data_IF_675230534849
#
_entry.id   IF_675230534849
#
_cell.length_a   1.000
_cell.length_b   1.000
_cell.length_c   1.000
_cell.angle_alpha   90.00
_cell.angle_beta   90.00
_cell.angle_gamma   90.00
#
_symmetry.space_group_name_H-M   'P 1'
#
loop_
_entity.id
_entity.type
_entity.pdbx_description
1 polymer ?
#
# COMPACT_ATOMS: atom_id res chain seq x y z
N UNK A 1 -18.19 -0.42 -2.50
CA UNK A 1 -17.31 0.38 -1.28
C UNK A 1 -16.39 0.57 -1.13
N UNK A 2 -15.89 1.53 -0.40
CA UNK A 2 -14.65 2.28 -0.17
C UNK A 2 -14.59 2.18 1.63
N UNK A 3 -13.68 1.27 2.48
CA UNK A 3 -13.53 1.16 3.63
C UNK A 3 -12.03 1.59 4.17
N UNK A 4 -12.05 2.44 4.94
CA UNK A 4 -10.67 3.30 5.37
C UNK A 4 -10.56 2.50 6.98
N UNK A 5 -9.48 1.97 6.97
CA UNK A 5 -9.15 0.64 7.81
C UNK A 5 -7.95 1.58 8.83
N UNK A 6 -7.49 1.63 10.06
CA UNK A 6 -6.84 2.38 10.85
C UNK A 6 -5.58 0.94 11.55
N UNK A 7 -5.21 0.26 10.41
CA UNK A 7 -4.53 -1.21 11.59
C UNK A 7 -4.01 -0.67 12.84
N UNK A 8 -4.04 -1.97 13.70
CA UNK A 8 -3.32 -1.40 14.97
C UNK A 8 -2.19 -2.82 15.26
N UNK A 9 -0.97 -2.27 16.16
CA UNK A 9 0.32 -3.35 16.10
C UNK A 9 0.71 -4.09 14.91
N UNK A 10 1.12 -3.07 14.22
CA UNK A 10 1.71 -3.12 12.77
C UNK A 10 3.27 -3.60 13.37
N UNK A 11 4.09 -2.67 14.20
CA UNK A 11 5.46 -3.03 14.77
C UNK A 11 5.37 -3.99 15.15
N UNK A 12 4.27 -4.24 15.78
CA UNK A 12 4.48 -5.69 17.03
C UNK A 12 4.25 -6.75 16.18
N UNK A 13 4.83 -6.89 14.62
CA UNK A 13 4.08 -8.40 14.03
C UNK A 13 3.03 -8.09 13.05
N UNK A 14 2.79 -7.03 12.70
CA UNK A 14 1.22 -7.11 11.60
C UNK A 14 0.22 -8.06 12.41
N UNK A 15 0.40 -7.33 13.87
CA UNK A 15 -0.77 -8.43 14.05
C UNK A 15 -2.62 -7.75 14.04
N UNK A 16 -2.49 -6.66 13.73
CA UNK A 16 -3.65 -6.12 13.21
C UNK A 16 -3.97 -6.64 11.64
N UNK A 17 -3.33 -6.83 10.64
CA UNK A 17 -3.70 -7.32 9.83
C UNK A 17 -4.05 -8.07 9.36
N UNK A 18 -3.12 -9.49 10.41
CA UNK A 18 -3.02 -10.62 10.71
C UNK A 18 -4.90 -10.91 10.96
N UNK A 19 -5.28 -10.21 12.33
CA UNK A 19 -6.69 -10.45 12.60
C UNK A 19 -7.89 -10.24 11.30
N UNK A 20 -7.30 -8.75 11.07
CA UNK A 20 -8.24 -8.15 10.06
C UNK A 20 -8.65 -9.11 8.48
N UNK A 21 -7.42 -10.15 8.07
CA UNK A 21 -7.42 -10.91 7.09
C UNK A 21 -8.29 -11.79 7.38
N UNK A 22 -7.92 -12.42 8.65
CA UNK A 22 -8.39 -13.53 9.27
C UNK A 22 -9.93 -13.48 8.90
N UNK A 23 -10.63 -12.53 9.44
CA UNK A 23 -12.03 -12.31 10.00
C UNK A 23 -12.62 -11.83 8.61
N UNK A 24 -11.98 -11.20 7.62
CA UNK A 24 -12.70 -10.63 6.74
C UNK A 24 -12.55 -11.21 5.36
N UNK A 25 -11.79 -12.28 5.27
CA UNK A 25 -11.00 -12.90 3.77
C UNK A 25 -12.36 -13.96 3.41
N UNK A 26 -12.93 -13.86 2.56
CA UNK A 26 -13.91 -14.60 1.72
C UNK A 26 -15.30 -14.06 2.35
N UNK A 27 -15.20 -12.75 3.46
CA UNK A 27 -16.90 -12.34 3.41
C UNK A 27 -17.57 -11.87 2.15
N UNK A 28 -18.58 -12.45 2.15
CA UNK A 28 -19.77 -12.25 1.40
C UNK A 28 -19.43 -12.86 -0.30
N UNK A 29 -18.08 -13.66 -0.26
CA UNK A 29 -17.75 -13.83 -1.68
C UNK A 29 -17.48 -12.66 -2.89
N UNK A 30 -17.49 -11.46 -1.93
CA UNK A 30 -17.16 -9.77 -2.55
C UNK A 30 -15.26 -10.38 -2.51
N UNK A 31 -14.86 -9.90 -3.93
CA UNK A 31 -13.82 -9.36 -3.95
C UNK A 31 -13.20 -8.23 -3.55
N UNK A 32 -12.34 -8.36 -2.82
CA UNK A 32 -11.38 -6.97 -1.58
C UNK A 32 -10.05 -7.08 -2.11
N UNK A 33 -9.68 -5.90 -2.42
CA UNK A 33 -8.65 -5.54 -2.63
C UNK A 33 -8.45 -4.51 -1.57
N UNK A 34 -6.77 -4.75 -0.51
CA UNK A 34 -6.48 -3.91 0.08
C UNK A 34 -4.92 -3.14 -0.43
N UNK A 35 -4.87 -1.82 -0.27
CA UNK A 35 -3.85 -0.85 -0.73
C UNK A 35 -3.58 -0.73 0.78
N UNK A 36 -2.54 -0.93 0.86
CA UNK A 36 -1.85 -0.22 2.30
C UNK A 36 -1.33 1.13 2.21
N UNK A 37 -0.99 2.02 2.75
CA UNK A 37 -0.16 3.32 2.55
C UNK A 37 0.52 2.79 4.19
N UNK A 38 1.87 3.20 3.67
CA UNK A 38 3.06 3.24 4.76
C UNK A 38 3.87 4.19 4.57
N UNK A 39 4.52 4.62 5.43
CA UNK A 39 5.67 5.58 5.15
C UNK A 39 5.19 6.66 3.91
N UNK A 40 4.26 7.39 4.33
CA UNK A 40 4.21 8.70 2.96
C UNK A 40 4.85 9.66 3.38
N UNK A 41 6.39 9.47 3.28
CA UNK A 41 7.36 10.66 3.76
C UNK A 41 7.81 11.75 2.23
N UNK A 42 8.91 11.09 2.01
CA UNK A 42 9.10 11.80 0.52
C UNK A 42 9.06 11.34 -0.96
N UNK A 43 8.49 12.53 -1.30
CA UNK A 43 8.00 12.21 -2.63
C UNK A 43 8.66 11.54 -3.64
N UNK A 44 9.72 11.95 -3.44
CA UNK A 44 10.98 11.31 -4.44
C UNK A 44 10.67 9.96 -4.17
N UNK A 45 11.17 9.29 -3.03
CA UNK A 45 10.73 7.80 -2.79
C UNK A 45 9.53 6.92 -2.97
N UNK A 46 8.36 7.80 -3.93
CA UNK A 46 6.97 7.32 -3.58
C UNK A 46 7.43 6.17 -4.22
N UNK A 47 6.28 4.88 -4.00
CA UNK A 47 6.55 3.57 -5.81
C UNK A 47 5.16 3.19 -5.09
N UNK A 48 5.02 2.21 -6.13
CA UNK A 48 4.07 1.14 -5.85
C UNK A 48 4.90 -0.26 -5.64
N UNK A 49 4.61 -0.77 -4.39
CA UNK A 49 5.14 -1.31 -3.84
C UNK A 49 4.53 -3.45 -4.25
N UNK A 50 5.23 -4.01 -5.10
CA UNK A 50 4.99 -5.41 -5.26
C UNK A 50 5.54 -6.18 -5.16
N UNK A 51 6.42 -5.74 -3.99
CA UNK A 51 7.04 -7.04 -3.11
C UNK A 51 7.35 -6.80 -2.10
N UNK A 52 7.02 -7.37 -0.94
CA UNK A 52 7.27 -6.73 0.51
C UNK A 52 7.90 -8.30 1.19
N UNK A 53 7.71 -8.23 2.67
CA UNK A 53 8.87 -8.92 3.63
C UNK A 53 10.26 -8.71 3.03
N UNK A 54 10.90 -8.11 2.57
CA UNK A 54 12.37 -8.02 1.87
C UNK A 54 12.51 -8.72 0.90
N UNK A 55 11.34 -8.72 -0.65
CA UNK A 55 11.17 -8.89 -1.32
C UNK A 55 10.74 -10.53 -1.08
N UNK A 56 10.65 -11.20 -0.27
CA UNK A 56 10.13 -12.50 -0.20
C UNK A 56 8.45 -12.57 -0.13
N UNK A 57 7.45 -11.80 -0.04
CA UNK A 57 6.22 -11.79 -0.23
C UNK A 57 5.64 -10.71 -1.56
N UNK A 58 5.11 -11.83 -2.74
CA UNK A 58 5.07 -11.00 -3.71
C UNK A 58 3.67 -10.33 -3.91
N UNK A 59 3.34 -9.60 -3.35
CA UNK A 59 1.43 -8.90 -3.45
C UNK A 59 1.25 -9.01 -4.93
N UNK A 60 -0.09 -8.96 -5.00
CA UNK A 60 -0.94 -8.98 -6.14
C UNK A 60 -0.39 -8.57 -7.29
N UNK A 61 -0.79 -8.95 -8.39
CA UNK A 61 -0.10 -8.56 -9.79
C UNK A 61 -0.82 -7.49 -10.16
N UNK A 62 -2.49 -8.07 -10.06
CA UNK A 62 -3.42 -7.01 -10.84
C UNK A 62 -3.89 -5.58 -9.91
N UNK A 63 -3.82 -5.88 -8.23
CA UNK A 63 -3.73 -5.08 -7.90
C UNK A 63 -2.52 -3.91 -7.87
N UNK A 64 -2.01 -4.08 -7.77
CA UNK A 64 -0.33 -3.34 -8.12
C UNK A 64 -0.55 -2.91 -9.38
N UNK A 65 -0.86 -3.76 -10.50
CA UNK A 65 -1.35 -2.94 -11.94
C UNK A 65 -2.00 -1.80 -11.96
N UNK A 66 -3.23 -1.88 -11.29
CA UNK A 66 -4.34 -0.86 -10.88
C UNK A 66 -3.84 0.21 -10.04
N UNK A 67 -3.12 0.47 -9.23
CA UNK A 67 -2.23 1.17 -7.81
C UNK A 67 -1.55 1.75 -9.24
N UNK A 68 -0.59 1.02 -9.91
CA UNK A 68 0.68 1.65 -11.07
C UNK A 68 -0.46 2.59 -12.22
N UNK A 69 -1.19 1.93 -12.80
CA UNK A 69 -2.40 2.52 -14.03
C UNK A 69 -2.59 3.81 -12.97
N UNK A 70 -3.83 3.69 -12.11
CA UNK A 70 -4.00 5.19 -11.10
C UNK A 70 -2.99 6.21 -10.80
N UNK A 71 -1.99 5.61 -10.72
CA UNK A 71 -0.92 7.23 -10.11
C UNK A 71 -0.16 7.26 -11.81
N UNK A 72 -0.06 6.60 -12.78
CA UNK A 72 0.21 6.90 -14.12
C UNK A 72 -0.88 8.06 -14.90
N UNK A 73 -2.61 8.04 -14.59
CA UNK A 73 -3.70 8.49 -15.08
C UNK A 73 -3.66 9.75 -14.19
N UNK A 74 -3.37 10.22 -12.75
CA UNK A 74 -2.82 10.82 -11.42
C UNK A 74 -1.92 12.04 -11.99
N UNK A 75 -0.89 11.76 -12.97
CA UNK A 75 0.11 12.05 -13.95
C UNK A 75 1.52 12.06 -12.51
N UNK A 76 1.77 10.97 -11.66
CA UNK A 76 2.82 10.94 -10.71
C UNK A 76 3.68 9.85 -11.43
N UNK A 77 2.94 8.80 -12.00
CA UNK A 77 4.08 8.14 -13.15
C UNK A 77 4.91 7.12 -11.77
N UNK A 78 4.41 6.74 -10.84
CA UNK A 78 5.22 6.12 -9.46
C UNK A 78 5.75 4.82 -10.24
N UNK A 79 6.75 4.68 -10.14
CA UNK A 79 8.24 3.35 -10.13
C UNK A 79 7.27 2.01 -9.48
N UNK A 80 7.39 1.13 -9.83
CA UNK A 80 7.56 -0.41 -9.24
C UNK A 80 8.44 -0.27 -7.94
N UNK A 81 8.37 -1.03 -6.86
CA UNK A 81 8.93 -1.17 -5.94
C UNK A 81 9.06 -2.02 -5.15
N UNK A 82 10.21 -2.51 -4.36
CA UNK A 82 9.80 -3.64 -3.24
C UNK A 82 10.27 -2.85 -1.58
N UNK A 83 9.62 -3.59 -1.01
CA UNK A 83 10.21 -3.60 0.71
C UNK A 83 11.36 -3.80 0.74
N UNK A 84 12.41 -3.05 0.97
CA UNK A 84 13.76 -3.62 0.91
C UNK A 84 14.77 -3.99 2.54
N UNK A 85 13.51 -3.41 3.69
CA UNK A 85 14.18 -3.90 4.96
C UNK A 85 12.36 -3.83 5.33
N UNK A 86 12.52 -4.77 6.30
CA UNK A 86 11.19 -4.94 7.14
C UNK A 86 9.99 -5.67 6.37
N UNK A 87 8.59 -4.93 6.84
CA UNK A 87 7.23 -5.59 6.51
C UNK A 87 6.31 -4.39 6.81
N UNK A 88 5.49 -4.48 5.59
CA UNK A 88 3.99 -3.63 5.74
C UNK A 88 3.08 -5.04 5.63
N UNK A 89 2.09 -4.38 6.26
CA UNK A 89 0.30 -4.25 6.72
C UNK A 89 0.05 -5.68 5.25
N UNK A 90 0.30 -4.91 4.23
CA UNK A 90 0.14 -5.43 2.79
C UNK A 90 0.49 -6.75 3.01
N UNK A 91 1.57 -6.96 3.33
CA UNK A 91 2.06 -8.61 3.24
C UNK A 91 1.34 -9.74 3.96
N UNK A 92 0.46 -9.45 4.97
CA UNK A 92 0.13 -9.93 6.03
C UNK A 92 -1.49 -9.80 5.50
N UNK A 93 -1.73 -9.00 4.62
CA UNK A 93 -3.19 -9.16 4.05
C UNK A 93 -3.06 -9.88 3.13
N UNK A 94 -2.10 -10.31 1.77
CA UNK A 94 -1.62 -10.98 1.09
C UNK A 94 -1.49 -12.73 1.53
N UNK A 95 -0.62 -12.84 2.24
CA UNK A 95 -0.69 -14.16 2.84
C UNK A 95 -1.60 -14.58 3.48
N UNK A 96 -2.48 -13.33 3.77
CA UNK A 96 -3.93 -14.27 4.49
C UNK A 96 -4.78 -14.86 3.80
N UNK A 97 -4.48 -14.29 2.25
CA UNK A 97 -5.31 -14.61 0.80
C UNK A 97 -6.23 -13.45 0.56
N UNK A 98 -6.13 -12.68 1.17
CA UNK A 98 -7.18 -11.02 0.32
C UNK A 98 -6.05 -10.63 -0.06
N UNK A 99 -6.47 -10.32 -2.08
CA UNK A 99 -5.20 -9.44 -3.03
C UNK A 99 -4.62 -8.09 -2.09
N UNK A 100 -3.32 -7.87 -2.18
CA UNK A 100 -2.95 -6.97 -1.23
C UNK A 100 -1.42 -6.21 -2.10
N UNK A 101 -1.71 -4.79 -2.26
CA UNK A 101 -0.90 -3.64 -2.78
C UNK A 101 -0.19 -3.04 -1.72
N UNK A 102 0.92 -2.02 -2.06
CA UNK A 102 1.28 -1.04 -1.13
C UNK A 102 1.67 0.20 -1.66
N UNK A 103 1.29 1.12 -1.21
CA UNK A 103 1.62 2.64 -1.87
C UNK A 103 2.22 3.28 -0.64
N UNK A 104 3.70 3.21 -0.70
CA UNK A 104 4.65 3.88 0.09
C UNK A 104 5.41 4.66 -0.50
N UNK A 105 6.40 5.57 -0.08
CA UNK A 105 7.56 6.01 0.54
C UNK A 105 8.88 5.89 0.80
N UNK A 106 8.99 4.14 1.02
CA UNK A 106 9.96 3.89 1.77
C UNK A 106 11.74 4.11 0.95
N UNK A 107 12.38 4.59 1.25
CA UNK A 107 13.79 4.88 0.93
C UNK A 107 14.16 3.29 0.57
N UNK A 108 15.47 2.95 0.13
CA UNK A 108 16.51 1.74 0.08
C UNK A 108 16.53 0.92 1.03
N UNK A 109 17.44 2.19 1.79
CA UNK A 109 17.19 2.14 3.30
C UNK A 109 16.68 2.76 4.36
N UNK A 110 16.73 2.57 5.33
CA UNK A 110 15.33 3.13 6.51
C UNK A 110 15.07 4.63 6.19
N UNK A 111 14.14 4.91 5.95
CA UNK A 111 13.45 6.55 5.46
C UNK A 111 14.27 7.26 7.02
N UNK A 112 14.77 8.65 6.65
CA UNK A 112 15.11 9.30 7.56
C UNK A 112 13.43 9.75 8.57
N UNK A 113 14.47 9.67 9.72
CA UNK A 113 13.31 9.39 11.08
C UNK A 113 12.98 8.51 11.32
N UNK A 114 12.89 7.30 10.59
CA UNK A 114 12.41 6.10 10.86
C UNK A 114 12.54 5.63 12.24
N UNK A 115 11.93 5.21 13.08
CA UNK A 115 12.01 4.69 14.54
C UNK A 115 12.48 5.56 15.27
N UNK A 116 12.35 7.03 15.77
CA UNK A 116 12.81 8.28 15.84
C UNK A 116 12.07 9.32 16.69
N UNK A 117 12.34 10.05 17.11
CA UNK A 117 11.49 10.93 17.89
C UNK A 117 11.01 12.04 16.68
N UNK A 118 11.91 12.40 15.38
CA UNK A 118 11.64 13.39 14.17
C UNK A 118 10.89 12.82 13.43
N UNK A 119 10.19 11.37 13.94
CA UNK A 119 9.04 10.72 13.26
C UNK A 119 7.81 11.81 13.30
N UNK A 120 7.37 12.89 12.88
CA UNK A 120 6.34 13.54 13.17
C UNK A 120 6.00 14.47 12.21
N UNK A 121 4.61 14.40 12.09
CA UNK A 121 3.60 15.05 11.24
C UNK A 121 4.21 15.94 10.60
N UNK A 122 5.22 17.35 10.93
CA UNK A 122 5.99 18.38 10.58
C UNK A 122 7.05 18.08 9.70
N UNK A 123 7.02 16.68 9.67
CA UNK A 123 8.24 16.12 8.69
C UNK A 123 7.85 14.78 7.88
N UNK A 124 6.65 15.51 7.55
CA UNK A 124 5.65 14.76 6.17
C UNK A 124 5.89 16.01 4.97
N UNK A 125 6.05 15.22 3.55
CA UNK A 125 6.09 16.24 2.63
C UNK A 125 4.89 16.66 2.17
N UNK A 126 3.95 17.67 2.22
CA UNK A 126 2.68 17.38 1.53
C UNK A 126 2.32 16.75 0.17
N UNK A 127 3.13 17.35 0.05
CA UNK A 127 2.95 16.89 -1.45
C UNK A 127 3.12 15.49 -1.82
N UNK A 128 3.77 14.15 -0.87
CA UNK A 128 3.05 13.01 -1.38
C UNK A 128 2.05 12.45 -0.22
N UNK A 129 2.06 13.59 0.55
CA UNK A 129 0.12 13.41 1.18
C UNK A 129 -0.82 13.40 -0.37
N UNK A 130 -0.59 14.46 -0.49
CA UNK A 130 -1.58 14.71 -1.80
C UNK A 130 -1.25 13.33 -2.73
N UNK A 131 0.11 13.18 -3.30
CA UNK A 131 0.01 12.34 -4.04
C UNK A 131 -0.57 10.71 -3.74
N UNK A 132 -0.39 10.87 -2.25
CA UNK A 132 -1.44 9.38 -1.82
C UNK A 132 -2.89 9.38 -1.81
N UNK A 133 -3.62 10.69 -1.80
CA UNK A 133 -4.87 10.62 -1.65
C UNK A 133 -5.15 10.41 -3.34
N UNK A 134 -4.76 11.50 -4.04
CA UNK A 134 -5.32 11.44 -5.24
C UNK A 134 -5.04 9.97 -6.27
N UNK A 135 -4.07 9.47 -5.50
CA UNK A 135 -3.66 7.91 -6.51
C UNK A 135 -5.23 7.04 -5.74
N UNK A 136 -5.60 7.16 -4.53
CA UNK A 136 -5.83 6.39 -3.69
C UNK A 136 -7.62 6.53 -4.26
N UNK A 137 -8.08 7.87 -4.64
CA UNK A 137 -8.80 8.10 -5.04
C UNK A 137 -9.40 7.32 -6.43
N UNK A 138 -8.37 7.86 -7.40
CA UNK A 138 -8.15 7.23 -8.81
C UNK A 138 -8.21 5.50 -8.53
N UNK A 139 -7.56 4.92 -7.86
CA UNK A 139 -7.35 3.73 -8.02
C UNK A 139 -9.12 2.82 -7.41
N UNK A 140 -9.66 3.56 -6.57
CA UNK A 140 -10.95 3.24 -6.52
C UNK A 140 -12.11 3.65 -7.49
N UNK A 141 -11.66 4.58 -8.08
CA UNK A 141 -13.05 4.82 -9.18
C UNK A 141 -12.29 3.58 -10.43
N UNK A 142 -11.31 3.52 -10.73
CA UNK A 142 -10.81 2.57 -11.69
C UNK A 142 -11.32 1.37 -11.03
N UNK A 143 -11.23 0.78 -10.28
CA UNK A 143 -11.78 -0.48 -9.12
C UNK A 143 -13.48 -0.41 -9.45
N UNK A 144 -14.20 0.42 -9.41
CA UNK A 144 -15.60 1.08 -9.16
C UNK A 144 -16.44 0.83 -10.49
N UNK A 145 -15.20 1.30 -11.75
CA UNK A 145 -16.06 1.47 -13.11
C UNK A 145 -15.07 0.02 -13.82
N UNK A 146 -14.38 -0.30 -14.01
CA UNK A 146 -13.53 -1.25 -14.35
C UNK A 146 -13.23 -3.17 -13.69
N UNK A 147 -12.83 -2.48 -12.20
CA UNK A 147 -12.68 -4.07 -11.53
C UNK A 147 -10.85 -4.07 -11.77
N UNK A 148 -10.67 -4.98 -11.31
CA UNK A 148 -9.04 -5.62 -11.42
C UNK A 148 -8.91 -6.32 -12.55
N UNK A 149 -7.95 -5.84 -13.44
CA UNK A 149 -7.48 -6.44 -14.63
C UNK A 149 -6.23 -7.11 -14.93
N UNK A 150 -5.85 -7.81 -15.61
CA UNK A 150 -4.10 -8.21 -15.87
C UNK A 150 -3.50 -7.41 -16.51
N UNK A 151 -3.97 -6.11 -17.13
CA UNK A 151 -3.21 -5.16 -17.71
C UNK A 151 -3.62 -4.02 -17.87
N UNK A 152 -3.51 -2.81 -17.92
CA UNK A 152 -4.15 -1.63 -17.81
C UNK A 152 -3.64 -0.86 -19.25
#
# INVERSE_FOLDING_TARGET
EVVCVSMACEEAGLRGAKEYVKKHCGEDDVETVFVGTDTLRDFDDMGVYNKDMTGTVKLDKQAAAMVKHASDIAGYNLPYSSVFFGSSDAAAIQQGGMKAVALAAMDPTPARYYHTRGDTADNLDPKTIEAGINILLETAFLYDSEGLKDEY
#
